data_IF_165054678093
#
_entry.id   IF_165054678093
#
_cell.length_a   1.000
_cell.length_b   1.000
_cell.length_c   1.000
_cell.angle_alpha   90.00
_cell.angle_beta   90.00
_cell.angle_gamma   90.00
#
_symmetry.space_group_name_H-M   'P 1'
#
loop_
_entity.id
_entity.type
_entity.pdbx_description
1 polymer ?
#
# COMPACT_ATOMS: atom_id res chain seq x y z
N UNK A 1 21.31 -15.36 -5.06
CA UNK A 1 20.02 -13.76 -4.52
C UNK A 1 20.26 -13.74 -3.25
N UNK A 2 21.34 -12.38 -3.55
CA UNK A 2 21.64 -11.53 -2.64
C UNK A 2 20.92 -10.02 -2.26
N UNK A 3 21.55 -9.56 -3.52
CA UNK A 3 20.99 -7.94 -3.92
C UNK A 3 19.47 -7.80 -3.38
N UNK A 4 18.79 -8.95 -3.88
CA UNK A 4 16.99 -8.80 -3.76
C UNK A 4 16.05 -8.79 -2.48
N UNK A 5 16.47 -8.89 -1.21
CA UNK A 5 15.96 -9.13 -0.13
C UNK A 5 16.80 -9.87 1.05
N UNK A 6 18.21 -9.96 1.04
CA UNK A 6 19.24 -10.75 2.15
C UNK A 6 19.34 -9.56 3.03
N UNK A 7 19.11 -8.50 2.64
CA UNK A 7 19.79 -7.45 3.90
C UNK A 7 18.95 -7.76 4.98
N UNK A 8 19.63 -7.30 6.14
CA UNK A 8 18.83 -7.90 8.00
C UNK A 8 19.36 -6.28 8.04
N UNK A 9 18.44 -6.04 9.33
CA UNK A 9 18.47 -4.62 9.64
C UNK A 9 17.68 -4.56 10.73
N UNK A 10 17.29 -3.42 11.40
CA UNK A 10 16.90 -3.06 13.48
C UNK A 10 15.27 -2.37 12.63
N UNK A 11 14.63 -1.57 13.25
CA UNK A 11 13.60 -1.07 13.38
C UNK A 11 14.23 0.26 13.30
N UNK A 12 15.46 0.97 14.14
CA UNK A 12 16.06 2.27 14.20
C UNK A 12 16.79 2.34 13.15
N UNK A 13 17.25 0.90 12.79
CA UNK A 13 18.03 1.25 10.89
C UNK A 13 17.46 1.55 9.77
N UNK A 14 15.90 1.07 10.05
CA UNK A 14 15.27 1.51 8.69
C UNK A 14 14.57 2.84 8.91
N UNK A 15 14.60 3.37 10.32
CA UNK A 15 13.99 4.76 10.68
C UNK A 15 15.37 6.04 9.65
N UNK A 16 16.36 5.45 10.24
CA UNK A 16 17.28 6.05 9.79
C UNK A 16 17.80 6.18 7.96
N UNK A 17 17.43 5.06 7.78
CA UNK A 17 17.31 4.40 6.33
C UNK A 17 16.08 5.85 5.54
N UNK A 18 14.99 5.74 5.97
CA UNK A 18 14.32 6.53 5.95
C UNK A 18 14.39 8.13 5.58
N UNK A 19 15.49 8.96 6.43
CA UNK A 19 16.01 10.14 6.83
C UNK A 19 16.52 10.75 5.21
N UNK A 20 16.97 9.70 4.81
CA UNK A 20 17.93 9.47 3.37
C UNK A 20 16.57 10.26 2.19
N UNK A 21 15.41 10.15 2.23
CA UNK A 21 14.18 10.30 1.78
C UNK A 21 13.19 11.63 2.14
N UNK A 22 13.90 11.68 3.60
CA UNK A 22 13.60 13.38 4.41
C UNK A 22 14.06 14.60 4.00
N UNK A 23 15.40 14.35 4.53
CA UNK A 23 16.44 15.44 3.87
C UNK A 23 17.42 14.67 3.03
N UNK A 24 17.05 14.86 1.47
CA UNK A 24 18.20 14.18 0.35
C UNK A 24 19.67 14.76 0.55
N UNK A 25 19.94 15.98 1.72
CA UNK A 25 21.22 16.59 1.57
C UNK A 25 22.51 15.79 2.98
N UNK A 26 21.53 15.16 3.89
CA UNK A 26 22.53 14.43 4.71
C UNK A 26 23.09 13.51 3.87
N UNK A 27 23.31 13.15 2.64
CA UNK A 27 23.62 11.36 2.58
C UNK A 27 24.49 10.97 1.83
N UNK A 28 24.47 9.63 1.62
CA UNK A 28 24.80 8.86 0.34
C UNK A 28 25.09 9.55 -0.63
N UNK A 29 24.25 9.77 -1.75
CA UNK A 29 23.40 9.79 -2.80
C UNK A 29 23.59 11.56 -2.78
N UNK A 30 23.30 12.30 -3.72
CA UNK A 30 23.15 13.62 -4.15
C UNK A 30 21.49 13.80 -5.06
N UNK A 31 20.96 15.07 -4.19
CA UNK A 31 19.53 15.20 -3.85
C UNK A 31 19.09 14.26 -5.24
N UNK A 32 20.08 14.91 -6.44
CA UNK A 32 18.78 14.51 -8.26
C UNK A 32 18.94 13.13 -8.09
N UNK A 33 19.72 11.86 -7.34
CA UNK A 33 19.65 10.50 -7.69
C UNK A 33 18.74 10.46 -6.96
N UNK A 34 18.42 10.94 -5.43
CA UNK A 34 17.02 10.13 -4.61
C UNK A 34 15.52 10.80 -5.35
N UNK A 35 15.95 12.05 -5.72
CA UNK A 35 14.60 12.09 -6.69
C UNK A 35 14.40 11.10 -7.93
N UNK A 36 15.52 11.37 -8.59
CA UNK A 36 15.61 9.94 -9.58
C UNK A 36 14.99 8.87 -9.09
N UNK A 37 15.41 7.93 -8.19
CA UNK A 37 14.96 6.47 -7.64
C UNK A 37 13.41 6.91 -6.72
N UNK A 38 13.01 7.93 -6.54
CA UNK A 38 11.47 8.36 -6.21
C UNK A 38 10.47 9.10 -7.15
N UNK A 39 11.22 8.70 -8.68
CA UNK A 39 10.10 9.50 -9.36
C UNK A 39 9.63 8.31 -10.09
N UNK A 40 8.24 8.49 -10.42
CA UNK A 40 7.18 7.66 -10.98
C UNK A 40 7.23 7.11 -12.37
N UNK A 41 8.32 6.41 -12.67
CA UNK A 41 8.43 5.87 -13.58
C UNK A 41 7.78 4.88 -14.92
N UNK A 42 6.90 4.10 -13.67
CA UNK A 42 6.02 3.03 -14.62
C UNK A 42 4.84 2.72 -13.29
N UNK A 43 3.37 3.03 -13.94
CA UNK A 43 2.68 3.02 -13.22
C UNK A 43 2.39 1.30 -13.25
N UNK A 44 2.20 0.61 -11.95
CA UNK A 44 1.64 -0.39 -11.52
C UNK A 44 0.52 -0.58 -11.18
N UNK A 45 -0.16 0.17 -10.91
CA UNK A 45 -1.86 0.02 -10.37
C UNK A 45 -2.71 1.30 -10.96
N UNK A 46 -3.18 1.85 -10.72
CA UNK A 46 -4.20 3.02 -10.65
C UNK A 46 -3.82 4.06 -9.27
N UNK A 47 -3.27 5.14 -9.53
CA UNK A 47 -2.31 5.93 -9.11
C UNK A 47 -1.31 5.55 -8.19
N UNK A 48 -0.55 4.00 -8.19
CA UNK A 48 0.52 3.50 -7.76
C UNK A 48 1.26 3.02 -9.06
N UNK A 49 2.96 3.95 -8.76
CA UNK A 49 4.00 4.12 -9.71
C UNK A 49 5.11 3.17 -8.89
N UNK A 50 5.78 2.81 -9.83
CA UNK A 50 7.54 2.35 -9.54
C UNK A 50 8.25 2.94 -9.51
N UNK A 51 9.32 3.27 -8.52
CA UNK A 51 10.09 4.11 -9.22
C UNK A 51 11.89 3.24 -8.79
N UNK A 52 13.19 3.97 -8.46
CA UNK A 52 13.86 2.74 -8.57
C UNK A 52 14.21 1.58 -7.13
N UNK A 53 13.42 1.34 -6.83
CA UNK A 53 13.58 -0.18 -6.21
C UNK A 53 12.36 0.48 -4.48
N UNK A 54 11.15 1.22 -5.15
CA UNK A 54 10.16 1.57 -3.99
C UNK A 54 8.82 1.65 -5.28
N UNK A 55 8.25 1.70 -4.25
CA UNK A 55 6.94 2.18 -4.48
C UNK A 55 6.45 2.95 -4.37
N UNK A 56 5.75 4.02 -5.55
CA UNK A 56 5.62 5.91 -5.26
C UNK A 56 4.13 5.77 -5.28
N UNK A 57 3.10 6.43 -4.45
CA UNK A 57 1.83 6.77 -4.49
C UNK A 57 1.81 8.25 -4.00
N UNK A 58 1.71 8.97 -5.01
CA UNK A 58 1.73 10.71 -4.95
C UNK A 58 0.61 11.09 -4.32
N UNK A 59 -0.83 10.35 -4.24
CA UNK A 59 -2.22 11.24 -3.44
C UNK A 59 -2.33 10.07 -2.48
N UNK A 60 -1.41 9.42 -1.84
CA UNK A 60 -1.66 9.21 -0.47
C UNK A 60 -2.50 9.86 0.76
N UNK A 61 -3.78 9.99 0.93
CA UNK A 61 -4.50 11.25 1.59
C UNK A 61 -3.85 12.34 1.41
N UNK A 62 -3.68 13.23 0.51
CA UNK A 62 -3.05 14.49 -0.06
C UNK A 62 -1.50 14.40 0.20
N UNK A 63 -0.77 13.85 0.75
CA UNK A 63 0.93 13.64 0.45
C UNK A 63 1.41 12.16 -0.18
N UNK A 64 2.51 12.30 -0.62
CA UNK A 64 3.32 11.79 -1.30
C UNK A 64 3.95 10.70 -0.75
N UNK A 65 3.67 8.96 -0.57
CA UNK A 65 4.19 7.92 0.08
C UNK A 65 4.88 7.40 -0.87
N UNK A 66 6.14 6.99 -0.40
CA UNK A 66 7.48 5.70 -0.68
C UNK A 66 7.34 4.81 0.17
N UNK A 67 7.04 3.46 -0.49
CA UNK A 67 7.51 2.74 0.55
C UNK A 67 7.70 1.47 -0.26
N UNK A 68 8.35 0.06 0.72
CA UNK A 68 8.66 -1.40 0.03
C UNK A 68 8.27 -1.96 0.72
N UNK A 69 7.64 -3.46 0.04
CA UNK A 69 7.26 -4.44 1.10
C UNK A 69 8.75 -5.16 1.11
N UNK A 70 8.50 -6.41 1.69
CA UNK A 70 10.08 -7.22 2.49
C UNK A 70 9.55 -8.69 3.17
N UNK A 71 9.58 -10.02 1.96
CA UNK A 71 8.69 -11.06 2.79
C UNK A 71 10.76 -11.85 2.57
N UNK A 72 10.35 -12.96 3.33
CA UNK A 72 11.73 -14.25 3.42
C UNK A 72 10.93 -14.96 4.15
N UNK A 73 11.57 -16.41 4.17
CA UNK A 73 11.14 -17.28 4.87
C UNK A 73 11.33 -16.82 6.48
N UNK A 74 9.62 -16.97 7.39
CA UNK A 74 10.11 -16.48 8.25
C UNK A 74 9.39 -15.19 8.73
N UNK A 75 9.98 -14.19 7.85
CA UNK A 75 9.76 -12.94 8.01
C UNK A 75 9.17 -11.83 6.79
N UNK A 76 8.05 -10.66 7.40
CA UNK A 76 7.54 -9.96 6.71
C UNK A 76 7.66 -8.52 6.86
N UNK A 77 7.91 -7.92 6.34
CA UNK A 77 8.08 -6.67 6.67
C UNK A 77 7.03 -5.40 5.71
N UNK A 78 7.14 -4.02 6.35
CA UNK A 78 6.59 -3.02 5.47
C UNK A 78 7.83 -1.90 5.44
N UNK A 79 8.03 -1.21 4.97
CA UNK A 79 8.55 0.52 5.55
C UNK A 79 8.09 1.48 4.22
N UNK A 80 7.64 2.83 5.00
CA UNK A 80 7.02 3.85 4.21
C UNK A 80 7.71 4.70 4.45
N UNK A 81 7.91 5.78 3.78
CA UNK A 81 8.58 7.55 4.15
C UNK A 81 7.13 8.26 3.33
N UNK A 82 6.97 9.48 4.12
CA UNK A 82 5.90 10.49 3.80
C UNK A 82 6.53 11.85 3.52
N UNK A 83 7.34 12.40 2.31
CA UNK A 83 8.20 13.45 2.94
C UNK A 83 7.39 14.73 3.37
N UNK A 84 6.12 15.08 2.47
CA UNK A 84 5.31 16.06 3.18
C UNK A 84 4.84 15.91 4.34
N UNK A 85 5.34 14.96 5.12
CA UNK A 85 4.96 15.23 6.41
C UNK A 85 6.12 14.70 7.35
N UNK A 86 7.82 15.08 7.23
CA UNK A 86 8.66 14.29 7.85
C UNK A 86 8.54 13.20 8.46
N UNK A 87 7.85 12.20 7.68
CA UNK A 87 7.71 10.92 8.36
C UNK A 87 8.38 9.58 7.86
N UNK A 88 9.03 8.71 8.80
CA UNK A 88 8.96 7.40 8.00
C UNK A 88 8.97 6.34 9.41
N UNK A 89 8.32 5.23 8.30
CA UNK A 89 7.75 4.17 9.20
C UNK A 89 8.50 2.90 8.82
N UNK A 90 8.32 1.69 9.70
CA UNK A 90 8.43 0.72 9.87
C UNK A 90 7.90 -0.69 10.52
N UNK A 91 7.64 -1.43 9.62
CA UNK A 91 6.56 -2.75 10.37
C UNK A 91 7.73 -3.85 10.32
N UNK A 92 8.07 -4.78 11.20
CA UNK A 92 9.18 -5.80 10.77
C UNK A 92 7.81 -6.74 11.95
N UNK A 93 8.15 -8.31 10.98
CA UNK A 93 7.33 -9.32 12.07
C UNK A 93 8.29 -10.59 11.65
N UNK A 94 8.23 -11.07 12.78
CA UNK A 94 8.68 -12.64 12.58
C UNK A 94 7.93 -14.08 12.31
N UNK A 95 7.05 -13.66 11.44
CA UNK A 95 5.86 -14.63 10.97
C UNK A 95 6.14 -14.19 9.41
N UNK A 96 5.98 -15.42 8.83
CA UNK A 96 6.27 -15.58 6.94
C UNK A 96 4.20 -15.00 6.68
N UNK A 97 4.20 -13.76 5.88
CA UNK A 97 3.17 -13.81 5.43
C UNK A 97 1.96 -13.35 6.69
N UNK A 98 2.60 -13.00 7.67
CA UNK A 98 2.01 -11.57 8.43
C UNK A 98 1.76 -10.08 7.57
N UNK A 99 0.23 -9.50 8.15
CA UNK A 99 0.22 -8.57 7.27
C UNK A 99 1.21 -6.71 7.58
N UNK A 100 2.18 -7.86 7.61
CA UNK A 100 3.05 -5.89 7.90
C UNK A 100 2.46 -4.47 7.33
N UNK A 101 2.09 -4.84 5.98
CA UNK A 101 1.56 -3.58 5.13
C UNK A 101 0.46 -2.98 6.03
N UNK A 102 -0.46 -3.76 6.18
CA UNK A 102 -1.86 -3.19 6.93
C UNK A 102 -1.96 -2.85 8.65
N UNK A 103 -0.78 -3.90 9.01
CA UNK A 103 -0.50 -2.75 10.36
C UNK A 103 0.26 -1.95 10.20
N UNK A 104 1.52 -0.94 9.42
CA UNK A 104 1.84 0.03 9.01
C UNK A 104 0.80 1.11 8.59
N UNK A 105 0.29 0.91 7.79
CA UNK A 105 -0.66 1.46 6.91
C UNK A 105 -1.98 2.29 8.56
N UNK A 106 -2.56 1.19 9.29
CA UNK A 106 -3.26 1.11 10.66
C UNK A 106 -2.00 2.26 11.23
N UNK A 107 -1.28 2.37 11.69
CA UNK A 107 -0.12 3.07 12.37
C UNK A 107 -0.12 4.35 11.72
N UNK A 108 0.38 4.65 10.20
CA UNK A 108 0.49 6.37 9.78
C UNK A 108 -0.64 6.42 9.40
N UNK A 109 -1.82 5.75 9.38
CA UNK A 109 -3.13 6.80 9.09
C UNK A 109 -3.85 6.80 10.47
N UNK A 110 -3.46 6.73 11.10
CA UNK A 110 -3.77 6.81 13.34
C UNK A 110 -2.59 8.26 13.58
N UNK A 111 -1.56 8.32 13.15
CA UNK A 111 -1.00 9.54 12.89
C UNK A 111 -0.99 10.89 12.59
N UNK A 112 -2.04 10.66 10.59
CA UNK A 112 -2.70 11.42 10.29
C UNK A 112 -4.20 11.72 10.82
N UNK A 113 -4.46 11.17 11.73
CA UNK A 113 -5.94 11.00 11.87
C UNK A 113 -6.67 10.65 10.82
N UNK A 114 -6.49 9.72 10.53
CA UNK A 114 -7.32 8.97 9.31
C UNK A 114 -7.53 7.94 9.88
N UNK A 115 -8.90 7.84 9.64
CA UNK A 115 -9.97 5.99 10.10
C UNK A 115 -9.33 4.80 9.14
N UNK A 116 -8.93 4.15 10.31
CA UNK A 116 -7.48 2.69 9.56
C UNK A 116 -8.43 1.96 8.80
N UNK A 117 -9.75 1.79 7.86
CA UNK A 117 -10.54 1.42 7.16
C UNK A 117 -10.73 2.60 5.77
N UNK A 118 -10.06 3.68 5.85
CA UNK A 118 -10.32 4.94 4.66
C UNK A 118 -8.77 3.99 3.94
N UNK A 119 -9.32 4.83 2.41
CA UNK A 119 -8.87 4.27 1.61
C UNK A 119 -7.86 5.45 0.71
N UNK A 120 -7.01 5.52 0.43
CA UNK A 120 -6.56 6.82 -0.49
C UNK A 120 -7.11 6.86 -2.05
N UNK A 121 -7.60 5.78 -2.20
CA UNK A 121 -7.85 5.70 -3.84
C UNK A 121 -9.50 4.97 -3.67
N UNK A 122 -10.39 5.93 -4.03
CA UNK A 122 -11.69 4.69 -4.48
C UNK A 122 -11.32 4.56 -5.88
N UNK A 123 -10.90 2.95 -6.30
CA UNK A 123 -10.92 2.60 -7.32
C UNK A 123 -12.11 1.74 -7.43
N UNK A 124 -12.66 2.31 -8.99
CA UNK A 124 -14.15 1.23 -8.96
C UNK A 124 -13.54 -0.19 -8.91
N UNK A 125 -14.53 -0.96 -8.75
CA UNK A 125 -14.12 -2.67 -8.81
C UNK A 125 -13.95 -3.08 -10.65
N UNK A 126 -14.87 -2.55 -11.34
CA UNK A 126 -14.41 -3.11 -12.41
C UNK A 126 -13.00 -2.88 -12.88
N UNK A 127 -12.17 -1.87 -12.99
CA UNK A 127 -10.82 -1.54 -13.23
C UNK A 127 -9.81 -2.85 -13.53
N UNK A 128 -10.11 -3.94 -12.82
CA UNK A 128 -9.35 -4.86 -13.03
C UNK A 128 -9.69 -5.93 -14.08
N UNK A 129 -10.92 -5.86 -14.61
CA UNK A 129 -11.14 -6.52 -15.90
C UNK A 129 -10.70 -6.56 -17.40
N UNK A 130 -9.31 -5.59 -17.44
CA UNK A 130 -8.62 -5.96 -18.69
C UNK A 130 -6.62 -6.20 -18.39
N UNK A 131 -6.39 -6.96 -17.59
CA UNK A 131 -5.29 -7.62 -17.38
C UNK A 131 -4.87 -9.15 -18.27
N UNK A 132 -3.96 -9.63 -18.95
CA UNK A 132 -3.89 -11.01 -19.57
C UNK A 132 -3.99 -12.01 -18.53
N UNK A 133 -4.55 -13.46 -19.11
CA UNK A 133 -5.62 -13.92 -18.51
C UNK A 133 -4.68 -14.82 -17.80
N UNK A 134 -3.79 -14.91 -17.08
CA UNK A 134 -3.28 -15.95 -16.74
C UNK A 134 -2.86 -15.41 -15.00
N UNK A 135 -3.50 -14.56 -14.48
CA UNK A 135 -3.93 -14.43 -12.65
C UNK A 135 -5.28 -13.97 -12.47
N UNK A 136 -6.37 -14.71 -12.81
CA UNK A 136 -7.40 -14.81 -12.09
C UNK A 136 -8.11 -14.71 -11.20
N UNK A 137 -7.60 -13.87 -10.19
CA UNK A 137 -8.08 -13.92 -8.56
C UNK A 137 -9.68 -13.65 -9.06
N UNK A 138 -10.60 -14.55 -8.88
CA UNK A 138 -12.00 -13.74 -8.98
C UNK A 138 -12.24 -13.71 -7.21
N UNK A 139 -12.48 -12.90 -6.87
CA UNK A 139 -13.15 -12.34 -5.61
C UNK A 139 -14.60 -11.75 -6.12
N UNK A 140 -15.51 -12.83 -5.83
CA UNK A 140 -16.81 -12.29 -5.94
C UNK A 140 -17.26 -12.14 -4.78
N UNK A 141 -18.11 -10.64 -4.33
CA UNK A 141 -18.85 -10.32 -3.36
C UNK A 141 -19.71 -10.08 -3.32
N UNK A 142 -20.90 -11.05 -3.54
CA UNK A 142 -22.19 -10.77 -3.19
C UNK A 142 -23.06 -10.23 -2.28
N UNK A 143 -23.74 -8.63 -1.97
CA UNK A 143 -24.60 -8.27 -1.06
C UNK A 143 -25.61 -8.95 -1.16
N UNK A 144 -26.40 -10.11 -0.50
CA UNK A 144 -27.55 -10.31 -0.46
C UNK A 144 -28.04 -8.74 0.37
N UNK A 145 -29.04 -8.36 -0.77
CA UNK A 145 -29.97 -6.98 0.43
C UNK A 145 -31.27 -8.09 0.47
N UNK A 146 -30.84 -7.27 1.94
CA UNK A 146 -31.91 -8.26 2.77
C UNK A 146 -33.41 -7.35 2.77
N UNK A 147 -34.42 -7.62 2.39
CA UNK A 147 -35.90 -7.32 2.34
C UNK A 147 -36.68 -8.37 1.59
N UNK A 148 -37.37 -9.12 2.06
CA UNK A 148 -38.70 -9.66 1.48
C UNK A 148 -39.60 -9.21 0.89
N UNK A 149 -39.88 -9.11 -0.07
CA UNK A 149 -41.11 -8.64 -0.70
C UNK A 149 -42.59 -9.17 -0.03
N UNK A 150 -43.22 -8.73 0.59
CA UNK A 150 -44.83 -9.15 0.89
C UNK A 150 -45.14 -9.15 -0.55
N UNK A 151 -45.89 -10.67 -0.76
CA UNK A 151 -46.46 -10.82 -2.10
C UNK A 151 -48.07 -10.29 -1.00
N UNK A 152 -48.56 -9.35 -1.58
CA UNK A 152 -50.00 -8.93 -1.52
C UNK A 152 -50.73 -10.00 -2.09
N UNK A 153 -51.72 -10.38 -0.77
CA UNK A 153 -52.80 -11.62 -1.65
C UNK A 153 -53.67 -10.28 -2.54
N UNK A 154 -54.38 -10.54 -3.72
CA UNK A 154 -55.37 -10.28 -3.91
C UNK A 154 -56.02 -11.97 -4.23
N UNK A 155 -57.30 -11.92 -4.26
CA UNK A 155 -58.63 -12.75 -3.60
C UNK A 155 -59.40 -12.48 -5.22
N UNK A 156 -60.42 -13.65 -5.89
CA UNK A 156 -60.61 -13.97 -7.24
C UNK A 156 -61.29 -12.85 -7.86
N UNK A 157 -61.49 -13.21 -8.94
CA UNK A 157 -62.78 -12.61 -9.86
C UNK A 157 -62.80 -13.89 -10.77
N UNK A 158 -64.23 -14.54 -10.72
CA UNK A 158 -64.52 -15.15 -11.49
C UNK A 158 -63.99 -16.26 -12.43
#
# INVERSE_FOLDING_TARGET
MWSAGYVKSTARDMIRYGEFFLDPHQGLLSPERIQAMCTPHIQIEPGIYYGYGVVITPDFFGTTRIDHGGGIKGVSAHFAVLPDKAMSAVCLTNIAGAPAEVLLNGAVQSELGIEPEARPFNIPIFAYARGPASDRRYVRVERRSSRPRLRERRRPVY
#
